data_IF_761943147323
#
_entry.id   IF_761943147323
#
_cell.length_a   1.000
_cell.length_b   1.000
_cell.length_c   1.000
_cell.angle_alpha   90.00
_cell.angle_beta   90.00
_cell.angle_gamma   90.00
#
_symmetry.space_group_name_H-M   'P 1'
#
loop_
_entity.id
_entity.type
_entity.pdbx_description
1 polymer ?
#
# COMPACT_ATOMS: atom_id res chain seq x y z
N UNK A 1 -18.17 95.68 -43.11
CA UNK A 1 -17.75 95.13 -41.90
C UNK A 1 -18.53 93.71 -41.46
N UNK A 2 -17.23 92.91 -41.49
CA UNK A 2 -17.56 91.22 -41.12
C UNK A 2 -18.48 90.96 -40.14
N UNK A 3 -19.65 89.99 -40.41
CA UNK A 3 -20.72 89.42 -39.40
C UNK A 3 -19.44 88.16 -39.24
N UNK A 4 -19.23 88.49 -38.17
CA UNK A 4 -18.56 87.05 -36.92
C UNK A 4 -19.62 86.00 -36.98
N UNK A 5 -19.27 84.56 -38.08
CA UNK A 5 -20.26 83.03 -37.54
C UNK A 5 -19.65 82.84 -36.22
N UNK A 6 -20.75 83.03 -35.26
CA UNK A 6 -20.27 82.27 -34.36
C UNK A 6 -21.02 80.31 -33.97
N UNK A 7 -20.78 79.63 -35.37
CA UNK A 7 -20.86 78.29 -35.34
C UNK A 7 -19.65 77.53 -35.19
N UNK A 8 -19.08 77.92 -34.37
CA UNK A 8 -17.75 76.59 -33.70
C UNK A 8 -18.19 76.12 -32.35
N UNK A 9 -19.83 75.68 -32.58
CA UNK A 9 -19.48 74.92 -30.80
C UNK A 9 -18.93 73.78 -31.13
N UNK A 10 -17.80 73.20 -31.63
CA UNK A 10 -17.43 72.54 -30.76
C UNK A 10 -17.77 71.43 -29.78
N UNK A 11 -18.80 70.91 -29.73
CA UNK A 11 -18.75 69.54 -28.93
C UNK A 11 -17.84 68.93 -28.38
N UNK A 12 -16.90 69.84 -27.71
CA UNK A 12 -15.51 68.50 -26.94
C UNK A 12 -16.52 67.33 -26.35
N UNK A 13 -16.61 66.39 -26.92
CA UNK A 13 -16.80 65.14 -26.44
C UNK A 13 -16.23 64.83 -25.07
N UNK A 14 -16.86 64.87 -24.22
CA UNK A 14 -16.36 64.77 -22.79
C UNK A 14 -15.99 62.85 -23.03
N UNK A 15 -14.90 62.84 -22.98
CA UNK A 15 -14.74 61.23 -23.18
C UNK A 15 -14.52 61.08 -22.09
N UNK A 16 -16.05 60.12 -21.97
CA UNK A 16 -16.44 59.53 -20.46
C UNK A 16 -15.95 57.69 -20.40
N UNK A 17 -14.18 58.30 -20.75
CA UNK A 17 -13.58 56.94 -20.16
C UNK A 17 -13.38 56.62 -18.72
N UNK A 18 -13.97 57.06 -18.03
CA UNK A 18 -14.34 56.73 -16.56
C UNK A 18 -15.16 55.81 -16.25
N UNK A 19 -16.56 56.14 -17.08
CA UNK A 19 -17.53 54.98 -16.91
C UNK A 19 -17.34 53.55 -17.65
N UNK A 20 -16.40 53.90 -18.98
CA UNK A 20 -15.93 52.60 -19.93
C UNK A 20 -15.29 51.97 -19.40
N UNK A 21 -13.99 52.56 -18.73
CA UNK A 21 -13.15 51.60 -17.74
C UNK A 21 -13.77 51.00 -16.50
N UNK A 22 -14.43 51.69 -16.11
CA UNK A 22 -15.27 50.62 -14.58
C UNK A 22 -15.93 49.60 -15.02
N UNK A 23 -16.58 49.78 -16.10
CA UNK A 23 -17.77 48.86 -16.87
C UNK A 23 -16.52 47.85 -17.13
N UNK A 24 -15.67 48.51 -17.96
CA UNK A 24 -15.08 46.64 -18.49
C UNK A 24 -14.00 45.89 -17.30
N UNK A 25 -13.48 47.08 -16.39
CA UNK A 25 -13.03 46.16 -15.00
C UNK A 25 -14.00 45.57 -14.57
N UNK A 26 -15.22 45.65 -14.30
CA UNK A 26 -16.23 44.73 -13.74
C UNK A 26 -16.66 43.56 -14.36
N UNK A 27 -16.43 43.59 -16.14
CA UNK A 27 -16.70 42.64 -16.82
C UNK A 27 -15.61 41.47 -16.73
N UNK A 28 -14.50 41.89 -16.68
CA UNK A 28 -13.29 41.39 -16.29
C UNK A 28 -13.32 40.60 -14.87
N UNK A 29 -13.52 41.36 -13.97
CA UNK A 29 -13.70 40.41 -12.69
C UNK A 29 -14.91 39.34 -12.64
N UNK A 30 -16.01 39.79 -13.35
CA UNK A 30 -16.62 38.60 -13.97
C UNK A 30 -16.62 37.34 -14.49
N UNK A 31 -15.30 37.49 -15.37
CA UNK A 31 -14.93 36.67 -16.65
C UNK A 31 -14.09 35.84 -15.37
N UNK A 32 -13.04 36.64 -14.79
CA UNK A 32 -12.30 35.95 -14.00
C UNK A 32 -12.91 35.28 -12.81
N UNK A 33 -13.45 35.22 -12.47
CA UNK A 33 -14.44 34.59 -11.75
C UNK A 33 -15.07 33.62 -12.11
N UNK A 34 -15.63 33.48 -13.03
CA UNK A 34 -16.18 32.24 -13.96
C UNK A 34 -15.15 31.31 -14.26
N UNK A 35 -13.91 31.91 -14.54
CA UNK A 35 -12.73 31.16 -15.23
C UNK A 35 -12.26 30.47 -13.93
N UNK A 36 -11.83 31.22 -12.75
CA UNK A 36 -11.96 30.50 -11.22
C UNK A 36 -12.77 29.44 -11.39
N UNK A 37 -13.66 29.53 -11.34
CA UNK A 37 -14.72 28.61 -11.19
C UNK A 37 -14.57 27.22 -11.98
N UNK A 38 -14.56 27.11 -13.46
CA UNK A 38 -14.63 26.12 -14.10
C UNK A 38 -13.38 25.69 -13.80
N UNK A 39 -12.18 26.00 -13.34
CA UNK A 39 -10.59 25.31 -12.85
C UNK A 39 -10.86 24.61 -11.83
N UNK A 40 -11.54 25.47 -10.81
CA UNK A 40 -11.95 24.51 -9.62
C UNK A 40 -12.17 23.61 -9.92
N UNK A 41 -13.75 23.36 -10.94
CA UNK A 41 -14.69 21.68 -10.48
C UNK A 41 -13.44 21.39 -11.59
N UNK A 42 -12.48 21.19 -12.68
CA UNK A 42 -11.36 20.54 -13.08
C UNK A 42 -10.62 19.85 -12.48
N UNK A 43 -10.02 20.57 -11.24
CA UNK A 43 -9.42 20.12 -10.63
C UNK A 43 -9.73 19.25 -9.43
N UNK A 44 -11.09 19.71 -9.12
CA UNK A 44 -11.60 18.54 -8.35
C UNK A 44 -11.66 17.05 -8.98
N UNK A 45 -12.31 17.26 -10.01
CA UNK A 45 -12.60 15.88 -11.50
C UNK A 45 -10.69 15.76 -11.44
N UNK A 46 -9.96 16.13 -11.26
CA UNK A 46 -8.44 15.26 -11.69
C UNK A 46 -8.22 15.01 -10.15
N UNK A 47 -8.04 15.73 -9.16
CA UNK A 47 -8.28 15.32 -7.37
C UNK A 47 -8.93 13.60 -8.00
N UNK A 48 -10.02 13.42 -7.80
CA UNK A 48 -11.07 12.80 -7.89
C UNK A 48 -10.21 11.32 -8.88
N UNK A 49 -10.02 11.64 -10.13
CA UNK A 49 -9.17 10.41 -10.75
C UNK A 49 -8.02 9.94 -10.39
N UNK A 50 -7.55 11.10 -10.14
CA UNK A 50 -6.03 10.91 -8.86
C UNK A 50 -6.10 10.07 -7.83
N UNK A 51 -7.25 10.14 -7.15
CA UNK A 51 -7.34 9.31 -5.85
C UNK A 51 -8.24 7.81 -6.26
N UNK A 52 -8.81 7.61 -7.71
CA UNK A 52 -9.10 6.31 -7.93
C UNK A 52 -7.72 5.39 -8.18
N UNK A 53 -6.90 5.88 -8.65
CA UNK A 53 -5.45 5.72 -8.81
C UNK A 53 -4.82 5.40 -7.94
N UNK A 54 -4.72 6.04 -7.36
CA UNK A 54 -4.24 5.67 -6.00
C UNK A 54 -4.76 4.74 -5.29
N UNK A 55 -5.87 4.33 -5.17
CA UNK A 55 -6.80 3.07 -4.35
C UNK A 55 -6.64 2.17 -5.20
N UNK A 56 -6.44 2.42 -6.36
CA UNK A 56 -6.03 1.03 -7.12
C UNK A 56 -5.02 0.08 -7.11
N UNK A 57 -3.88 1.07 -7.04
CA UNK A 57 -2.31 0.98 -7.22
C UNK A 57 -2.08 0.64 -5.50
N UNK A 58 -2.90 1.21 -4.55
CA UNK A 58 -3.00 0.55 -3.19
C UNK A 58 -3.20 -0.84 -2.89
N UNK A 59 -4.39 -1.17 -3.45
CA UNK A 59 -5.40 -2.27 -3.62
C UNK A 59 -3.86 -3.38 -4.33
N UNK A 60 -3.61 -3.10 -5.64
CA UNK A 60 -2.30 -4.14 -5.76
C UNK A 60 -1.09 -4.28 -5.07
N UNK A 61 -0.48 -3.36 -4.62
CA UNK A 61 0.46 -3.48 -3.65
C UNK A 61 0.23 -4.06 -2.44
N UNK A 62 -1.21 -4.09 -2.15
CA UNK A 62 -1.58 -4.98 -0.69
C UNK A 62 -1.44 -6.72 -1.00
N UNK A 63 -2.03 -6.39 -2.31
CA UNK A 63 -2.37 -8.10 -2.55
C UNK A 63 -0.67 -8.67 -2.93
N UNK A 64 0.01 -8.14 -3.35
CA UNK A 64 1.54 -8.31 -4.07
C UNK A 64 2.43 -8.72 -2.71
N UNK A 65 1.85 -7.91 -1.58
CA UNK A 65 2.59 -7.76 -0.19
C UNK A 65 2.19 -9.17 0.06
N UNK A 66 0.70 -9.63 0.84
CA UNK A 66 -0.04 -10.78 1.05
C UNK A 66 1.00 -11.82 0.23
N UNK A 67 0.62 -12.06 -1.21
CA UNK A 67 1.45 -12.83 -1.68
C UNK A 67 2.85 -13.28 -1.01
N UNK A 68 3.65 -12.16 -1.21
CA UNK A 68 5.43 -11.95 -0.76
C UNK A 68 5.16 -12.74 0.99
N UNK A 69 4.06 -12.68 1.67
CA UNK A 69 4.22 -12.57 3.32
C UNK A 69 3.97 -14.08 3.09
N UNK A 70 2.82 -14.74 2.41
CA UNK A 70 2.16 -15.73 2.47
C UNK A 70 3.88 -16.83 1.85
N UNK A 71 4.52 -16.46 0.88
CA UNK A 71 5.98 -17.29 0.21
C UNK A 71 6.94 -17.20 1.40
N UNK A 72 7.07 -16.27 2.10
CA UNK A 72 7.88 -15.55 3.21
C UNK A 72 7.95 -16.74 4.43
N UNK A 73 6.55 -17.37 5.10
CA UNK A 73 6.10 -17.79 5.68
C UNK A 73 6.51 -19.63 5.82
N UNK A 74 6.02 -19.93 4.47
CA UNK A 74 6.12 -20.95 3.67
C UNK A 74 7.43 -21.57 3.68
N UNK A 75 8.63 -20.83 3.31
CA UNK A 75 9.89 -20.31 3.47
C UNK A 75 10.68 -20.77 4.52
N UNK A 76 10.24 -19.85 5.57
CA UNK A 76 10.46 -19.77 7.04
C UNK A 76 10.03 -21.18 7.46
N UNK A 77 8.84 -21.93 6.93
CA UNK A 77 8.64 -23.13 7.69
C UNK A 77 9.30 -24.12 7.40
N UNK A 78 10.19 -23.92 6.11
CA UNK A 78 10.35 -25.57 5.11
C UNK A 78 12.11 -25.16 5.78
N UNK A 79 12.75 -24.01 6.31
CA UNK A 79 14.10 -23.46 7.10
C UNK A 79 14.19 -24.24 8.58
N UNK A 80 13.09 -24.09 9.03
CA UNK A 80 12.37 -24.63 10.23
C UNK A 80 12.70 -26.32 10.19
N UNK A 81 11.97 -26.54 9.20
CA UNK A 81 12.08 -27.86 9.80
C UNK A 81 13.04 -28.58 9.68
N UNK A 82 13.85 -27.87 8.22
CA UNK A 82 15.58 -28.57 7.77
C UNK A 82 16.89 -28.87 9.06
N UNK A 83 16.35 -27.06 10.24
CA UNK A 83 17.19 -27.52 11.40
C UNK A 83 16.68 -28.17 12.12
N UNK A 84 15.29 -28.95 11.92
CA UNK A 84 14.93 -29.96 13.05
C UNK A 84 15.71 -31.04 12.35
N UNK A 85 15.77 -31.34 11.40
CA UNK A 85 16.65 -32.70 10.94
C UNK A 85 17.80 -32.66 10.78
N UNK A 86 18.52 -31.49 10.37
CA UNK A 86 20.05 -31.45 11.10
C UNK A 86 20.43 -31.52 12.35
N UNK A 87 19.68 -31.36 13.52
CA UNK A 87 19.69 -31.32 14.89
C UNK A 87 19.64 -32.94 15.20
N UNK A 88 18.54 -33.86 14.85
CA UNK A 88 18.34 -34.79 14.72
C UNK A 88 19.27 -35.75 13.78
N UNK A 89 19.82 -35.31 12.99
CA UNK A 89 20.83 -35.87 12.53
C UNK A 89 22.06 -35.80 13.44
N UNK A 90 22.18 -34.69 13.88
CA UNK A 90 23.80 -34.49 15.15
C UNK A 90 23.48 -34.80 15.89
N UNK A 91 22.36 -35.71 16.46
CA UNK A 91 22.08 -36.31 17.64
C UNK A 91 22.31 -37.86 17.71
N UNK A 92 22.07 -38.65 16.26
CA UNK A 92 22.20 -39.27 15.99
C UNK A 92 23.79 -39.81 15.61
N UNK A 93 24.77 -38.95 15.21
CA UNK A 93 25.92 -39.18 15.01
C UNK A 93 26.25 -39.12 16.48
N UNK A 94 26.01 -38.07 17.20
CA UNK A 94 26.40 -37.90 18.81
C UNK A 94 26.34 -39.32 19.49
N UNK A 95 25.37 -40.04 18.99
CA UNK A 95 24.93 -41.09 20.08
C UNK A 95 25.36 -42.23 19.54
N UNK A 96 26.06 -42.36 18.35
CA UNK A 96 27.21 -43.27 17.33
C UNK A 96 28.36 -42.89 18.08
N UNK A 97 28.83 -41.85 18.45
CA UNK A 97 30.32 -41.59 18.65
C UNK A 97 30.44 -41.70 20.28
N UNK A 98 29.33 -41.89 20.74
CA UNK A 98 29.41 -42.00 21.94
C UNK A 98 30.16 -43.45 22.68
N UNK A 99 31.08 -43.33 23.83
CA UNK A 99 31.90 -44.56 24.33
C UNK A 99 30.82 -45.37 24.31
N UNK A 100 29.78 -45.53 25.19
CA UNK A 100 28.76 -46.18 25.49
C UNK A 100 28.64 -47.22 23.86
N UNK A 101 28.16 -47.10 23.00
CA UNK A 101 27.96 -47.49 21.65
C UNK A 101 29.40 -48.54 21.08
N UNK A 102 30.30 -47.82 21.56
CA UNK A 102 31.60 -49.11 21.47
C UNK A 102 31.55 -49.98 22.35
N UNK A 103 31.03 -50.17 23.24
CA UNK A 103 30.72 -50.79 24.45
C UNK A 103 29.45 -51.87 24.68
N UNK A 104 28.49 -51.49 23.36
CA UNK A 104 27.22 -52.56 23.21
C UNK A 104 27.89 -53.78 22.67
N UNK A 105 27.48 -54.45 23.04
CA UNK A 105 27.37 -55.62 22.35
C UNK A 105 26.16 -56.28 21.28
N UNK A 106 27.16 -56.56 19.98
CA UNK A 106 25.70 -57.06 18.97
C UNK A 106 25.18 -57.96 19.61
N UNK A 107 23.72 -57.98 19.48
CA UNK A 107 22.71 -59.25 19.99
C UNK A 107 21.99 -59.95 18.78
N UNK A 108 22.39 -60.98 18.33
CA UNK A 108 21.52 -61.76 17.07
C UNK A 108 20.37 -62.13 17.19
N UNK A 109 19.74 -62.17 18.31
CA UNK A 109 18.05 -62.63 18.63
C UNK A 109 17.57 -61.52 20.01
N UNK A 110 17.08 -60.32 19.56
CA UNK A 110 16.98 -59.73 21.07
C UNK A 110 15.03 -60.76 21.67
N UNK A 111 15.62 -60.64 23.01
CA UNK A 111 14.16 -60.76 23.59
C UNK A 111 14.14 -59.68 24.07
N UNK A 112 12.68 -59.11 23.82
CA UNK A 112 11.77 -57.96 24.32
C UNK A 112 11.56 -57.62 25.57
N UNK A 113 11.94 -57.09 26.78
CA UNK A 113 10.55 -57.32 28.17
C UNK A 113 9.78 -56.46 27.55
N UNK A 114 8.77 -57.65 27.68
CA UNK A 114 7.41 -56.70 27.08
C UNK A 114 6.74 -57.01 28.81
N UNK A 115 6.29 -55.46 29.18
CA UNK A 115 5.71 -55.38 30.37
C UNK A 115 4.28 -56.28 30.42
N UNK A 116 4.12 -56.95 31.04
CA UNK A 116 2.95 -57.70 31.28
C UNK A 116 2.16 -56.54 32.37
N UNK A 117 1.07 -56.40 31.17
CA UNK A 117 -0.12 -55.75 31.77
C UNK A 117 -0.51 -56.23 32.85
N UNK A 118 -0.74 -55.85 33.73
CA UNK A 118 -1.33 -56.48 35.30
C UNK A 118 -2.90 -56.61 34.95
N UNK A 119 -3.12 -57.67 35.18
CA UNK A 119 -4.76 -58.32 34.73
C UNK A 119 -5.70 -57.58 36.09
N UNK A 120 -6.02 -55.82 35.72
CA UNK A 120 -7.02 -55.38 36.44
C UNK A 120 -8.33 -56.49 37.08
N UNK A 121 -8.47 -56.81 38.18
CA UNK A 121 -9.65 -57.78 38.84
C UNK A 121 -10.52 -56.52 38.80
N UNK A 122 -11.15 -57.24 37.81
CA UNK A 122 -13.06 -56.60 38.16
C UNK A 122 -13.55 -56.70 39.74
N UNK A 123 -13.15 -55.60 40.68
CA UNK A 123 -14.17 -55.92 42.18
C UNK A 123 -15.52 -56.19 42.02
N UNK A 124 -15.85 -57.03 42.25
CA UNK A 124 -17.72 -57.32 42.36
C UNK A 124 -17.93 -56.46 43.60
#
# INVERSE_FOLDING_TARGET
MSLVNANVLVAKKGHLSFFSERKVARENFRLSFTQAYILAIVLIACLGIYYIWILNQNATKGYQIRELQGQYRELTFQENLLDIRIAEGKSIDAIIAAPIMQSMQTVDAPFFLVMRDAPSTPKN
#
